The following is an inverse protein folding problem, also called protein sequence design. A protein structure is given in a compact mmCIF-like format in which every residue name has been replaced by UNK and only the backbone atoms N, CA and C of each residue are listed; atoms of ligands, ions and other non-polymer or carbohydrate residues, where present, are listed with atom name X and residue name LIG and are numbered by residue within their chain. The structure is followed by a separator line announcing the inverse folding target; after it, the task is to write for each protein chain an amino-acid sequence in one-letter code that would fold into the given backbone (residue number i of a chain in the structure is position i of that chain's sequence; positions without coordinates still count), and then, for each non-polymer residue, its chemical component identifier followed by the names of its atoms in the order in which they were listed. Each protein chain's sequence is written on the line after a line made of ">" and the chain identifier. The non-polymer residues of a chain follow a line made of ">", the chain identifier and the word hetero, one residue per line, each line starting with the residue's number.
data_IF_690171335042
#
_entry.id   IF_690171335042
#
_cell.length_a   1.000
_cell.length_b   1.000
_cell.length_c   1.000
_cell.angle_alpha   90.00
_cell.angle_beta   90.00
_cell.angle_gamma   90.00
#
_symmetry.space_group_name_H-M   'P 1'
#
loop_
_entity.id
_entity.type
_entity.pdbx_description
1 polymer ?
#
# COMPACT_ATOMS: atom_id res chain seq x y z
N UNK A 1 6.43 20.09 13.25
CA UNK A 1 5.67 19.03 13.79
C UNK A 1 5.40 17.33 13.26
N UNK A 2 6.19 16.25 13.60
CA UNK A 2 5.00 14.81 13.64
C UNK A 2 4.61 14.91 14.39
N UNK A 3 3.05 15.06 14.09
CA UNK A 3 1.91 14.73 14.74
C UNK A 3 1.07 13.98 13.98
N UNK A 4 1.48 13.01 15.04
CA UNK A 4 0.22 11.39 14.89
C UNK A 4 -0.12 11.27 13.63
N UNK A 5 0.52 10.52 12.74
CA UNK A 5 0.33 10.20 11.61
C UNK A 5 -0.44 8.81 11.62
N UNK A 6 -1.79 8.54 12.08
CA UNK A 6 -2.16 7.49 12.49
C UNK A 6 -2.62 6.93 10.74
N UNK A 7 -1.80 5.37 10.99
CA UNK A 7 -2.58 4.60 9.67
C UNK A 7 -3.76 3.84 9.71
N UNK A 8 -4.08 4.28 8.90
CA UNK A 8 -5.63 2.85 8.83
C UNK A 8 -5.61 1.89 7.54
N UNK A 9 -5.65 0.61 8.47
CA UNK A 9 -5.59 -0.80 7.68
C UNK A 9 -6.72 -1.44 7.75
N UNK A 10 -7.40 -2.18 6.99
CA UNK A 10 -7.99 -3.21 7.18
C UNK A 10 -7.64 -4.57 7.46
N UNK A 11 -8.12 -5.49 8.44
CA UNK A 11 -7.82 -6.66 8.82
C UNK A 11 -8.98 -7.42 8.70
N UNK A 12 -8.84 -9.14 8.59
CA UNK A 12 -9.77 -9.94 8.40
C UNK A 12 -8.92 -11.46 9.46
N UNK A 13 -10.33 -11.75 10.21
CA UNK A 13 -9.87 -12.42 11.13
C UNK A 13 -10.85 -13.68 11.13
N UNK A 14 -10.56 -14.75 11.68
CA UNK A 14 -11.67 -15.70 11.97
C UNK A 14 -12.47 -15.32 13.34
N UNK A 15 -13.72 -15.22 13.24
CA UNK A 15 -14.49 -14.90 14.34
C UNK A 15 -14.54 -15.93 15.76
N UNK A 16 -14.18 -16.85 15.30
CA UNK A 16 -13.41 -17.79 16.99
C UNK A 16 -12.41 -16.88 17.31
N UNK A 17 -11.33 -16.73 16.56
CA UNK A 17 -10.47 -15.87 17.08
C UNK A 17 -10.43 -14.50 18.00
N UNK A 18 -11.61 -13.91 17.11
CA UNK A 18 -11.95 -12.11 17.83
C UNK A 18 -12.45 -12.95 19.46
N UNK A 19 -13.57 -13.54 19.10
CA UNK A 19 -14.10 -14.14 20.42
C UNK A 19 -13.31 -14.63 21.32
N UNK A 20 -12.34 -15.26 21.01
CA UNK A 20 -11.82 -15.88 22.08
C UNK A 20 -10.33 -14.77 22.89
N UNK A 21 -9.92 -13.81 21.78
CA UNK A 21 -9.22 -12.77 22.01
C UNK A 21 -9.72 -11.40 22.93
N UNK A 22 -11.38 -11.27 22.94
CA UNK A 22 -11.92 -10.31 23.31
C UNK A 22 -11.21 -9.37 23.82
N UNK A 23 -10.77 -7.59 23.10
CA UNK A 23 -10.40 -6.63 23.61
C UNK A 23 -8.80 -6.47 23.28
N UNK A 24 -8.24 -7.73 22.32
CA UNK A 24 -6.89 -7.38 22.11
C UNK A 24 -6.49 -8.23 20.31
N UNK A 25 -7.22 -7.56 19.63
CA UNK A 25 -6.85 -7.56 18.53
C UNK A 25 -6.25 -7.40 17.81
N UNK A 26 -5.03 -6.76 17.96
CA UNK A 26 -3.63 -6.00 17.76
C UNK A 26 -2.58 -7.25 17.69
N UNK A 27 -2.83 -8.46 18.54
CA UNK A 27 -2.07 -9.19 18.61
C UNK A 27 -2.58 -10.30 17.44
N UNK A 28 -3.56 -10.47 16.62
CA UNK A 28 -3.99 -10.93 16.20
C UNK A 28 -3.55 -11.23 14.22
N UNK A 29 -2.83 -12.21 13.90
CA UNK A 29 -2.37 -12.15 13.00
C UNK A 29 -3.55 -11.92 11.93
N UNK A 30 -3.93 -11.31 10.79
CA UNK A 30 -4.82 -11.03 9.78
C UNK A 30 -5.18 -12.40 8.77
N UNK A 31 -6.19 -12.69 8.46
CA UNK A 31 -6.08 -13.84 7.85
C UNK A 31 -7.02 -13.37 6.87
N UNK A 32 -7.11 -13.24 5.27
CA UNK A 32 -7.77 -13.15 4.64
C UNK A 32 -8.56 -14.70 3.90
N UNK A 33 -9.98 -14.65 3.57
CA UNK A 33 -10.42 -15.66 3.06
C UNK A 33 -9.48 -16.02 1.51
N UNK A 34 -9.32 -17.16 1.49
CA UNK A 34 -8.76 -17.83 -0.07
C UNK A 34 -9.69 -18.24 -0.93
N UNK A 35 -10.70 -18.59 -0.53
CA UNK A 35 -11.91 -19.06 -1.50
C UNK A 35 -13.45 -17.93 -1.34
N UNK A 36 -14.03 -17.99 -2.68
CA UNK A 36 -15.10 -16.69 -2.85
C UNK A 36 -14.23 -15.61 -3.09
N UNK A 37 -15.33 -14.53 -3.26
CA UNK A 37 -15.31 -13.33 -4.48
C UNK A 37 -15.67 -12.32 -3.09
N UNK A 38 -14.03 -11.54 -2.70
CA UNK A 38 -14.55 -10.54 -1.89
C UNK A 38 -13.87 -9.09 -2.19
N UNK A 39 -14.45 -8.06 -2.53
CA UNK A 39 -14.00 -6.98 -2.71
C UNK A 39 -14.21 -5.74 -1.68
N UNK A 40 -13.67 -5.27 -1.99
CA UNK A 40 -13.08 -3.93 -0.87
C UNK A 40 -13.42 -2.87 -1.84
N UNK A 41 -14.49 -1.50 -2.06
CA UNK A 41 -15.18 -0.91 -2.75
C UNK A 41 -14.75 0.72 -2.24
N UNK A 42 -13.59 1.47 -2.86
CA UNK A 42 -13.23 3.08 -2.11
C UNK A 42 -13.60 4.12 -3.19
N UNK A 43 -14.22 4.77 -2.48
CA UNK A 43 -13.91 6.25 -3.27
C UNK A 43 -12.79 7.07 -3.20
N UNK A 44 -11.94 6.88 -3.86
CA UNK A 44 -10.65 8.07 -3.83
C UNK A 44 -10.75 9.23 -3.53
N UNK A 45 -9.35 10.23 -3.61
CA UNK A 45 -9.65 11.59 -3.35
C UNK A 45 -9.98 12.49 -4.56
N UNK A 46 -9.60 11.62 -5.65
CA UNK A 46 -10.44 12.29 -7.25
C UNK A 46 -11.90 11.90 -7.18
N UNK A 47 -12.67 11.47 -6.34
CA UNK A 47 -14.07 10.74 -6.77
C UNK A 47 -14.11 9.72 -7.67
N UNK A 48 -13.27 9.44 -7.63
CA UNK A 48 -13.27 7.86 -8.69
C UNK A 48 -13.38 6.82 -7.81
N UNK A 49 -14.34 5.80 -7.65
CA UNK A 49 -14.41 4.39 -7.28
C UNK A 49 -13.20 3.66 -7.73
N UNK A 50 -11.82 2.42 -7.15
CA UNK A 50 -11.83 1.63 -6.82
C UNK A 50 -12.34 0.36 -6.33
N UNK A 51 -12.16 -0.42 -7.01
CA UNK A 51 -12.74 -2.07 -6.37
C UNK A 51 -10.79 -2.63 -6.10
N UNK A 52 -10.87 -3.06 -5.12
CA UNK A 52 -9.82 -3.99 -4.76
C UNK A 52 -10.41 -5.45 -4.43
N UNK A 53 -9.43 -6.55 -5.01
CA UNK A 53 -9.71 -7.92 -3.65
C UNK A 53 -9.10 -8.35 -2.93
N UNK A 54 -9.85 -8.32 -1.71
CA UNK A 54 -9.45 -9.06 -1.15
C UNK A 54 -9.24 -10.39 -0.82
N UNK A 55 -9.39 -11.37 -1.72
CA UNK A 55 -9.17 -12.99 -1.78
C UNK A 55 -8.36 -13.25 -2.63
N UNK A 56 -6.98 -13.46 -2.73
CA UNK A 56 -6.49 -12.79 -1.75
C UNK A 56 -6.23 -11.65 -2.06
N UNK A 57 -5.72 -10.39 -1.18
CA UNK A 57 -5.55 -9.10 -1.11
C UNK A 57 -4.48 -9.12 -1.64
N UNK A 58 -4.67 -8.32 -2.78
CA UNK A 58 -3.43 -7.44 -3.62
C UNK A 58 -2.12 -6.73 -3.13
N UNK A 59 -2.87 -5.47 -2.25
CA UNK A 59 -2.58 -4.61 -1.70
C UNK A 59 -2.28 -4.52 -0.43
N UNK A 60 -0.97 -5.62 0.36
CA UNK A 60 -1.19 -5.75 1.77
C UNK A 60 -0.24 -4.70 2.28
N UNK A 61 0.59 -4.74 3.37
CA UNK A 61 1.14 -4.06 4.60
C UNK A 61 2.25 -5.12 4.79
N UNK A 62 3.22 -4.95 4.85
CA UNK A 62 4.42 -6.18 5.40
C UNK A 62 3.93 -7.10 6.51
N UNK A 63 3.00 -6.38 7.54
CA UNK A 63 1.90 -7.00 8.53
C UNK A 63 0.84 -7.91 8.06
N UNK A 64 0.56 -8.02 6.44
CA UNK A 64 -0.90 -8.67 5.98
C UNK A 64 -1.93 -8.21 5.87
N UNK A 65 -1.66 -6.80 6.85
CA UNK A 65 -2.92 -6.10 6.60
C UNK A 65 -3.45 -5.36 5.29
N UNK A 66 -4.41 -4.77 4.68
CA UNK A 66 -4.63 -4.07 3.49
C UNK A 66 -4.73 -2.56 4.09
N UNK A 67 -3.80 -1.73 3.31
CA UNK A 67 -3.46 -0.62 3.90
C UNK A 67 -4.57 0.64 3.21
N UNK A 68 -5.38 1.00 4.14
CA UNK A 68 -6.22 2.11 3.25
C UNK A 68 -5.42 3.38 3.49
N UNK A 69 -4.33 3.54 3.86
CA UNK A 69 -4.00 5.09 3.88
C UNK A 69 -4.29 5.61 2.47
N UNK A 70 -3.78 5.18 1.35
CA UNK A 70 -3.90 6.01 -0.25
C UNK A 70 -5.18 6.17 -0.44
N UNK A 71 -6.52 5.85 -0.17
CA UNK A 71 -7.58 5.77 -0.32
C UNK A 71 -8.49 6.70 0.69
N UNK A 72 -8.19 7.04 2.12
CA UNK A 72 -8.79 8.12 2.79
C UNK A 72 -8.23 9.62 2.71
N UNK A 73 -9.27 10.13 2.43
CA UNK A 73 -9.54 12.02 2.38
C UNK A 73 -9.98 12.24 3.94
N UNK A 74 -9.45 14.04 3.78
CA UNK A 74 -10.05 14.55 4.86
C UNK A 74 -11.50 14.47 4.74
N UNK A 75 -12.48 14.33 5.58
CA UNK A 75 -13.81 14.24 5.77
C UNK A 75 -14.68 12.90 6.03
N UNK A 76 -15.77 12.88 5.41
CA UNK A 76 -16.28 11.94 5.39
C UNK A 76 -15.79 10.66 4.34
N UNK A 77 -15.24 9.37 5.23
CA UNK A 77 -15.18 8.58 4.10
C UNK A 77 -16.03 6.89 3.82
N UNK A 78 -16.34 6.52 2.87
CA UNK A 78 -17.20 5.81 2.71
C UNK A 78 -16.65 4.16 2.42
N UNK A 79 -16.69 3.09 3.25
CA UNK A 79 -15.53 1.76 2.95
C UNK A 79 -17.18 1.02 2.66
N UNK A 80 -16.92 -0.08 1.42
CA UNK A 80 -18.17 -1.16 1.20
C UNK A 80 -17.48 -2.17 0.95
N UNK A 81 -17.78 -3.29 1.59
CA UNK A 81 -17.21 -4.40 0.86
C UNK A 81 -18.60 -5.37 0.51
N UNK A 82 -17.98 -6.08 -0.75
CA UNK A 82 -19.01 -6.77 -1.06
C UNK A 82 -18.48 -7.81 -1.00
N UNK A 83 -19.39 -9.32 -0.92
CA UNK A 83 -19.35 -10.30 -0.99
C UNK A 83 -20.30 -11.29 -2.15
N UNK A 84 -19.25 -12.40 -2.09
CA UNK A 84 -19.90 -13.62 -2.99
C UNK A 84 -19.54 -14.55 -2.56
N UNK A 85 -20.41 -15.20 -1.41
CA UNK A 85 -20.56 -16.89 -0.74
C UNK A 85 -20.85 -16.24 0.77
N UNK A 86 -20.96 -17.28 1.12
CA UNK A 86 -20.86 -17.62 2.46
C UNK A 86 -19.41 -17.20 3.51
N UNK A 87 -19.28 -15.80 4.01
CA UNK A 87 -18.33 -15.41 4.77
C UNK A 87 -18.34 -15.38 6.25
N UNK A 88 -19.35 -15.99 6.99
CA UNK A 88 -20.03 -15.82 8.35
C UNK A 88 -18.91 -16.08 9.04
N UNK A 89 -18.04 -16.77 9.16
CA UNK A 89 -16.80 -17.50 9.85
C UNK A 89 -15.59 -16.25 10.13
N UNK A 90 -15.59 -15.24 9.30
CA UNK A 90 -14.72 -13.91 9.17
C UNK A 90 -15.46 -12.70 9.57
N UNK A 91 -14.66 -12.06 10.47
CA UNK A 91 -14.76 -10.88 10.87
C UNK A 91 -13.81 -9.42 9.96
N UNK A 92 -14.16 -8.32 9.61
CA UNK A 92 -13.05 -7.73 9.26
C UNK A 92 -13.29 -6.27 10.20
N UNK A 93 -11.82 -6.21 10.51
CA UNK A 93 -12.00 -5.21 11.27
C UNK A 93 -11.03 -3.29 10.67
N UNK A 94 -11.82 -2.53 10.57
CA UNK A 94 -11.05 -1.57 10.89
C UNK A 94 -9.78 -1.11 11.58
N UNK A 95 -8.51 -1.14 11.58
CA UNK A 95 -7.58 -0.72 12.57
C UNK A 95 -7.00 0.60 12.30
N UNK A 96 -7.15 1.69 13.55
CA UNK A 96 -6.42 2.15 13.48
C UNK A 96 -5.13 2.84 14.43
N UNK A 97 -4.31 2.66 14.17
CA UNK A 97 -2.31 2.59 14.62
C UNK A 97 -1.67 3.49 13.93
N UNK A 98 -0.21 3.27 14.91
CA UNK A 98 0.97 4.36 14.73
C UNK A 98 1.49 3.36 13.12
N UNK A 99 2.20 4.27 12.22
CA UNK A 99 2.93 3.14 11.64
C UNK A 99 3.76 2.67 12.05
N UNK A 100 3.84 0.87 11.31
CA UNK A 100 4.74 -0.40 12.00
C UNK A 100 6.19 0.44 11.51
N UNK A 101 6.72 -0.86 12.54
CA UNK A 101 8.50 -0.25 12.00
C UNK A 101 8.71 -0.95 10.58
N UNK A 102 7.83 -1.63 10.16
CA UNK A 102 8.11 -2.01 8.62
C UNK A 102 7.40 -1.24 7.91
N UNK A 103 6.24 -0.54 7.79
CA UNK A 103 5.89 0.78 6.93
C UNK A 103 7.38 1.56 7.20
N UNK A 104 7.90 1.88 8.23
CA UNK A 104 8.93 3.10 8.26
C UNK A 104 9.78 2.65 7.28
N UNK A 105 10.10 1.32 7.44
CA UNK A 105 11.64 0.80 6.70
C UNK A 105 11.07 0.95 5.56
N UNK A 106 9.93 0.36 4.94
CA UNK A 106 9.47 0.35 3.70
C UNK A 106 9.50 1.72 2.82
N UNK A 107 9.49 2.96 3.74
CA UNK A 107 8.89 4.13 3.56
C UNK A 107 10.94 4.85 3.11
N UNK A 108 11.42 4.23 4.09
CA UNK A 108 13.07 4.88 3.85
C UNK A 108 13.85 4.22 2.70
N UNK A 109 13.35 2.66 2.44
CA UNK A 109 13.66 2.06 1.25
C UNK A 109 13.54 2.97 -0.21
N UNK A 110 12.17 3.12 -0.12
CA UNK A 110 11.65 3.52 -1.03
C UNK A 110 12.86 5.41 -1.30
N UNK A 111 12.56 6.02 -0.52
CA UNK A 111 13.48 6.80 -0.50
C UNK A 111 15.33 7.00 -0.49
N UNK A 112 15.53 6.17 -0.34
CA UNK A 112 17.00 5.57 -0.49
C UNK A 112 17.20 5.07 -2.08
N UNK A 113 16.19 4.31 -2.49
CA UNK A 113 15.60 4.08 -3.98
C UNK A 113 15.83 4.90 -4.92
N UNK A 114 15.02 6.54 -4.48
CA UNK A 114 14.59 7.61 -4.88
C UNK A 114 16.16 8.67 -5.45
N UNK A 115 16.80 8.40 -4.31
CA UNK A 115 18.04 9.19 -3.99
C UNK A 115 19.23 8.16 -5.09
N UNK A 116 19.27 7.05 -5.31
CA UNK A 116 20.20 6.61 -5.96
C UNK A 116 19.32 6.93 -7.52
N UNK A 117 18.38 6.81 -7.86
CA UNK A 117 17.93 6.96 -9.23
C UNK A 117 18.48 8.61 -9.55
N UNK A 118 18.08 9.77 -8.84
CA UNK A 118 18.45 10.99 -9.10
C UNK A 118 19.69 10.47 -9.26
N UNK A 119 20.63 10.11 -8.52
CA UNK A 119 22.11 9.48 -8.10
C UNK A 119 22.71 9.60 -9.99
N UNK A 120 21.94 8.26 -10.28
CA UNK A 120 22.47 7.61 -11.25
C UNK A 120 21.96 8.77 -12.85
N UNK A 121 20.56 8.90 -12.66
CA UNK A 121 20.04 10.91 -13.56
C UNK A 121 21.43 11.43 -13.99
N UNK A 122 21.93 12.17 -12.63
CA UNK A 122 22.70 13.01 -13.00
C UNK A 122 24.35 12.51 -13.01
N UNK A 123 24.61 11.39 -13.33
CA UNK A 123 25.92 10.61 -13.40
C UNK A 123 25.55 10.26 -15.17
N UNK A 124 24.35 10.05 -15.54
CA UNK A 124 24.14 10.01 -16.90
C UNK A 124 24.08 10.63 -17.93
N UNK A 125 23.34 12.08 -17.49
CA UNK A 125 23.03 13.50 -17.78
C UNK A 125 24.15 14.51 -18.20
N UNK A 126 25.40 13.76 -17.68
CA UNK A 126 26.37 14.70 -18.41
C UNK A 126 26.97 14.60 -19.60
N UNK A 127 27.63 16.04 -19.83
CA UNK A 127 27.79 16.16 -21.42
C UNK A 127 28.75 15.26 -21.74
N UNK A 128 28.56 14.58 -23.10
CA UNK A 128 29.08 13.74 -24.01
C UNK A 128 30.07 14.46 -24.32
N UNK A 129 31.46 14.25 -24.09
CA UNK A 129 33.34 14.66 -24.69
C UNK A 129 33.08 14.11 -25.80
N UNK A 130 32.75 14.55 -26.59
CA UNK A 130 32.80 14.11 -27.98
C UNK A 130 34.61 14.85 -28.65
N UNK A 131 35.44 13.69 -28.56
CA UNK A 131 36.73 14.59 -28.94
C UNK A 131 36.50 15.10 -30.71
N UNK A 132 36.87 15.93 -30.61
CA UNK A 132 37.25 17.31 -31.75
C UNK A 132 37.60 16.53 -33.15
N UNK A 133 37.41 14.88 -33.48
CA UNK A 133 37.71 14.52 -34.79
C UNK A 133 36.39 14.01 -35.50
N UNK A 134 35.46 13.54 -35.08
CA UNK A 134 34.35 12.96 -35.85
C UNK A 134 33.77 13.36 -36.78
N UNK A 135 33.76 15.06 -36.88
CA UNK A 135 33.25 15.62 -38.11
C UNK A 135 34.10 15.53 -39.42
N UNK A 136 34.75 14.66 -40.27
CA UNK A 136 35.66 14.69 -41.63
C UNK A 136 34.43 15.23 -42.34
N UNK A 137 34.85 16.59 -42.95
CA UNK A 137 34.24 16.54 -44.06
C UNK A 137 34.36 15.91 -45.29
N UNK A 138 32.99 14.89 -46.02
CA UNK A 138 33.30 14.31 -47.25
C UNK A 138 33.81 15.27 -48.22
N UNK A 139 35.28 14.74 -48.89
CA UNK A 139 35.55 15.41 -50.10
C UNK A 139 34.52 15.69 -51.44
N UNK A 140 34.06 16.11 -51.75
CA UNK A 140 33.30 16.66 -53.17
C UNK A 140 33.90 16.23 -54.30
#
# INVERSE_FOLDING_TARGET
>A
DRQDTLCFSLASYYRADVEKNSGNYSALRSRWPKRQRLDLNVTKRDGSNQTIPLSPPTACTPDGLVDLGSFIKQGENTIKISQKGDLSAYVFCLHVHEPTLAQIQRLNQVLDDDLEWENWCKSVSGPLNLPPSTFVPHPS
#
